data_IF_706788710423
#
_entry.id   IF_706788710423
#
_cell.length_a   1.000
_cell.length_b   1.000
_cell.length_c   1.000
_cell.angle_alpha   90.00
_cell.angle_beta   90.00
_cell.angle_gamma   90.00
#
_symmetry.space_group_name_H-M   'P 1'
#
loop_
_entity.id
_entity.type
_entity.pdbx_description
1 polymer ?
#
# COMPACT_ATOMS: atom_id res chain seq x y z
N UNK A 1 7.81 -13.64 5.35
CA UNK A 1 8.36 -12.75 6.00
C UNK A 1 7.93 -12.17 7.16
N UNK A 2 9.24 -12.22 8.35
CA UNK A 2 9.14 -11.96 9.93
C UNK A 2 9.53 -10.53 9.71
N UNK A 3 8.41 -9.32 10.30
CA UNK A 3 8.61 -8.49 10.60
C UNK A 3 8.58 -8.19 12.41
N UNK A 4 9.26 -8.61 13.08
CA UNK A 4 9.22 -8.85 14.81
C UNK A 4 8.91 -7.44 15.00
N UNK A 5 9.60 -6.65 14.57
CA UNK A 5 8.98 -4.72 15.19
C UNK A 5 7.24 -4.88 15.37
N UNK A 6 6.63 -4.92 13.79
CA UNK A 6 5.50 -4.88 13.87
C UNK A 6 4.42 -6.18 14.44
N UNK A 7 4.83 -7.04 15.04
CA UNK A 7 4.36 -8.38 15.45
C UNK A 7 3.52 -9.22 14.72
N UNK A 8 3.36 -8.63 12.93
CA UNK A 8 2.94 -8.80 12.08
C UNK A 8 4.04 -10.05 11.18
N UNK A 9 2.98 -10.96 10.83
CA UNK A 9 3.60 -12.04 9.46
C UNK A 9 2.85 -11.92 8.24
N UNK A 10 3.31 -12.14 7.12
CA UNK A 10 2.40 -12.31 5.64
C UNK A 10 3.26 -13.15 4.96
N UNK A 11 2.65 -13.72 3.73
CA UNK A 11 3.04 -14.63 2.73
C UNK A 11 3.19 -13.43 1.38
N UNK A 12 4.12 -13.14 0.66
CA UNK A 12 3.94 -12.43 -0.59
C UNK A 12 3.96 -13.34 -1.45
N UNK A 13 3.34 -12.99 -2.43
CA UNK A 13 3.02 -13.51 -4.08
C UNK A 13 4.81 -14.19 -3.99
N UNK A 14 5.20 -15.52 -4.67
CA UNK A 14 6.31 -15.96 -4.95
C UNK A 14 6.71 -15.16 -5.97
N UNK A 15 5.84 -14.65 -7.26
CA UNK A 15 5.71 -14.03 -8.59
C UNK A 15 6.96 -12.58 -8.20
N UNK A 16 6.40 -12.37 -7.07
CA UNK A 16 6.94 -10.62 -6.47
C UNK A 16 8.62 -10.94 -5.82
N UNK A 17 9.25 -9.95 -6.36
CA UNK A 17 10.50 -9.90 -6.01
C UNK A 17 10.74 -8.96 -5.09
N UNK A 18 11.59 -9.26 -4.09
CA UNK A 18 11.66 -8.28 -2.70
C UNK A 18 12.93 -7.58 -3.51
N UNK A 19 12.46 -6.32 -3.05
CA UNK A 19 13.69 -4.87 -3.83
C UNK A 19 14.86 -4.64 -3.01
N UNK A 20 15.48 -3.77 -2.86
CA UNK A 20 16.47 -3.02 -2.22
C UNK A 20 15.78 -2.52 -0.87
N UNK A 21 17.06 -2.38 0.07
CA UNK A 21 16.50 -1.56 1.26
C UNK A 21 16.41 -0.11 1.07
N UNK A 22 15.10 0.39 1.27
CA UNK A 22 14.54 2.16 1.01
C UNK A 22 14.56 2.60 2.71
N UNK A 23 14.74 4.08 2.84
CA UNK A 23 14.32 4.63 4.47
C UNK A 23 13.68 4.43 4.50
N UNK A 24 13.05 3.86 5.45
CA UNK A 24 11.47 3.87 6.54
C UNK A 24 10.83 3.10 5.83
N UNK A 25 11.06 1.96 4.75
CA UNK A 25 10.15 0.79 4.32
C UNK A 25 10.57 -0.21 5.00
N UNK A 26 10.07 -1.14 5.73
CA UNK A 26 10.17 -2.66 6.08
C UNK A 26 10.32 -3.66 4.93
N UNK A 27 9.37 -3.47 3.89
CA UNK A 27 9.66 -4.11 2.86
C UNK A 27 9.37 -3.81 1.67
N UNK A 28 9.98 -3.75 0.34
CA UNK A 28 9.54 -3.49 -0.73
C UNK A 28 9.75 -4.56 -1.82
N UNK A 29 8.47 -4.92 -2.01
CA UNK A 29 8.35 -5.76 -3.60
C UNK A 29 8.35 -5.22 -4.85
N UNK A 30 8.99 -5.67 -5.88
CA UNK A 30 9.44 -5.32 -7.16
C UNK A 30 8.01 -5.95 -7.76
N UNK A 31 7.17 -5.72 -8.60
CA UNK A 31 6.01 -6.23 -9.12
C UNK A 31 5.81 -5.97 -10.68
N UNK A 32 6.04 -6.99 -11.82
CA UNK A 32 6.44 -6.70 -13.31
C UNK A 32 7.50 -5.73 -13.16
N UNK A 33 7.38 -4.59 -14.23
CA UNK A 33 7.77 -4.29 -14.65
C UNK A 33 8.41 -2.82 -13.79
N UNK A 34 6.80 -1.93 -13.59
CA UNK A 34 6.56 -0.74 -12.90
C UNK A 34 5.77 -0.98 -11.51
N UNK A 35 5.57 -1.85 -11.25
CA UNK A 35 5.12 -2.29 -9.85
C UNK A 35 5.57 -2.82 -8.79
N UNK A 36 5.49 -1.79 -7.77
CA UNK A 36 6.11 -1.67 -6.19
C UNK A 36 5.24 -1.83 -5.20
N UNK A 37 5.37 -2.98 -4.51
CA UNK A 37 4.91 -2.91 -3.23
C UNK A 37 5.67 -2.04 -2.22
N UNK A 38 5.37 -0.95 -1.57
CA UNK A 38 6.07 -0.30 -0.48
C UNK A 38 5.49 -1.38 0.83
N UNK A 39 5.79 -1.43 2.19
CA UNK A 39 5.53 -1.70 2.93
C UNK A 39 6.19 -0.91 4.06
N UNK A 40 5.24 -0.47 5.39
CA UNK A 40 5.73 0.56 6.20
C UNK A 40 5.19 0.39 7.49
N UNK A 41 6.11 0.67 8.20
CA UNK A 41 5.54 0.51 10.07
C UNK A 41 6.60 1.86 10.23
N UNK A 42 5.63 2.23 11.46
CA UNK A 42 6.62 3.81 11.99
C UNK A 42 6.79 3.46 13.47
N UNK A 43 6.04 2.35 14.05
CA UNK A 43 6.18 2.20 15.70
C UNK A 43 4.92 1.88 15.90
N UNK A 44 4.69 1.40 17.52
CA UNK A 44 3.85 1.86 18.42
C UNK A 44 2.93 3.37 18.28
N UNK A 45 2.00 3.18 18.54
CA UNK A 45 1.01 4.60 18.90
C UNK A 45 1.82 5.36 17.33
N UNK A 46 2.79 5.27 16.36
CA UNK A 46 3.42 6.20 15.41
C UNK A 46 1.98 5.75 14.03
N UNK A 47 2.62 6.61 13.09
CA UNK A 47 2.06 6.66 11.69
C UNK A 47 0.38 6.96 11.40
N UNK A 48 0.25 7.66 12.69
CA UNK A 48 -1.34 8.56 12.67
C UNK A 48 -2.37 7.69 12.24
N UNK A 49 -3.76 8.53 11.80
CA UNK A 49 -5.01 8.01 11.69
C UNK A 49 -4.89 7.25 10.40
N UNK A 50 -5.46 5.77 10.10
CA UNK A 50 -5.97 5.67 8.75
C UNK A 50 -6.24 6.65 7.59
N UNK A 51 -7.49 7.39 8.14
CA UNK A 51 -8.24 7.94 7.29
C UNK A 51 -7.77 9.09 6.59
N UNK A 52 -6.91 9.99 7.52
CA UNK A 52 -5.88 10.50 7.33
C UNK A 52 -4.86 10.46 5.91
N UNK A 53 -3.96 9.37 6.37
CA UNK A 53 -3.19 8.61 5.81
C UNK A 53 -4.05 8.42 4.19
N UNK A 54 -4.86 7.51 4.05
CA UNK A 54 -5.93 7.26 2.88
C UNK A 54 -6.22 8.61 2.36
N UNK A 55 -6.70 9.55 2.71
CA UNK A 55 -6.39 11.19 2.32
C UNK A 55 -5.33 11.26 1.39
N UNK A 56 -4.18 10.97 2.51
CA UNK A 56 -2.92 11.70 1.56
C UNK A 56 -2.46 11.07 0.61
N UNK A 57 -2.87 9.43 0.19
CA UNK A 57 -2.75 8.78 -0.70
C UNK A 57 -3.61 9.16 -1.74
N UNK A 58 -4.58 9.84 -1.48
CA UNK A 58 -5.56 9.76 -3.21
C UNK A 58 -4.78 11.20 -3.26
N UNK A 59 -4.38 12.40 -2.80
CA UNK A 59 -3.87 13.55 -3.09
C UNK A 59 -2.62 13.50 -4.04
N UNK A 60 -2.27 12.02 -3.99
CA UNK A 60 -0.82 11.76 -4.84
C UNK A 60 -1.56 12.02 -6.18
N UNK A 61 -2.92 11.84 -6.24
CA UNK A 61 -3.89 11.18 -8.06
C UNK A 61 -4.12 12.33 -8.29
N UNK A 62 -4.04 12.89 -9.86
CA UNK A 62 -5.24 13.83 -10.19
C UNK A 62 -6.18 12.52 -10.67
N UNK A 63 -7.06 13.09 -10.43
CA UNK A 63 -8.28 12.26 -10.62
C UNK A 63 -9.04 12.82 -12.00
N UNK A 64 -9.57 12.12 -13.20
CA UNK A 64 -9.94 12.35 -13.95
C UNK A 64 -11.60 13.00 -13.61
N UNK A 65 -11.91 14.45 -14.46
CA UNK A 65 -13.24 14.73 -13.80
C UNK A 65 -14.40 14.22 -14.16
N UNK A 66 -15.09 14.34 -12.77
CA UNK A 66 -16.23 13.47 -12.67
C UNK A 66 -16.14 12.07 -12.73
N UNK A 67 -15.06 11.30 -12.49
CA UNK A 67 -15.26 10.09 -12.00
C UNK A 67 -15.24 9.72 -10.83
N UNK A 68 -16.75 9.13 -10.15
CA UNK A 68 -16.96 8.53 -8.79
C UNK A 68 -16.10 6.76 -8.63
N UNK A 69 -15.57 6.65 -9.35
CA UNK A 69 -15.21 5.27 -9.98
C UNK A 69 -13.46 5.11 -9.62
N UNK A 70 -12.68 6.65 -9.77
CA UNK A 70 -11.41 6.86 -9.58
C UNK A 70 -11.13 6.54 -8.14
N UNK A 71 -11.81 6.15 -7.24
CA UNK A 71 -11.43 6.26 -5.84
C UNK A 71 -12.60 5.32 -4.86
N UNK A 72 -12.21 3.95 -4.39
CA UNK A 72 -13.03 3.36 -3.92
C UNK A 72 -12.38 3.19 -2.46
N UNK A 73 -13.15 2.63 -1.24
CA UNK A 73 -12.63 3.04 -0.44
C UNK A 73 -13.45 1.66 0.55
N UNK A 74 -12.95 0.43 1.27
CA UNK A 74 -13.49 -0.37 2.06
C UNK A 74 -12.66 -0.96 3.09
N UNK A 75 -13.70 -1.23 4.19
CA UNK A 75 -13.00 -1.99 5.43
C UNK A 75 -13.59 -3.12 6.02
N UNK A 76 -12.69 -3.87 5.64
CA UNK A 76 -12.58 -5.47 6.41
C UNK A 76 -12.03 -6.10 7.94
N UNK A 77 -12.38 -6.68 8.17
CA UNK A 77 -11.39 -8.13 9.07
C UNK A 77 -10.59 -8.78 8.81
N UNK A 78 -9.57 -8.98 8.77
CA UNK A 78 -8.67 -10.23 8.98
C UNK A 78 -7.87 -10.90 9.94
N UNK A 79 -8.83 -11.93 10.50
CA UNK A 79 -8.53 -12.26 11.68
C UNK A 79 -8.05 -11.73 12.70
N UNK A 80 -9.52 -11.15 13.15
CA UNK A 80 -9.52 -10.14 14.10
C UNK A 80 -8.40 -8.42 14.46
N UNK A 81 -8.35 -8.77 13.18
CA UNK A 81 -7.64 -7.40 12.74
C UNK A 81 -8.32 -6.53 11.71
N UNK A 82 -8.51 -5.18 12.02
CA UNK A 82 -9.44 -4.47 10.99
C UNK A 82 -8.58 -3.79 10.18
N UNK A 83 -8.70 -3.75 8.83
CA UNK A 83 -7.91 -3.61 7.82
C UNK A 83 -8.86 -2.51 6.87
N UNK A 84 -8.12 -0.79 6.68
CA UNK A 84 -8.64 0.35 5.78
C UNK A 84 -8.00 -0.46 4.27
N UNK A 85 -8.57 -0.40 3.28
CA UNK A 85 -8.11 -0.78 1.67
C UNK A 85 -8.33 0.28 0.93
N UNK A 86 -7.78 1.30 0.34
CA UNK A 86 -8.04 2.01 -0.86
C UNK A 86 -7.91 1.48 -2.19
N UNK A 87 -8.60 2.06 -3.90
CA UNK A 87 -7.95 1.34 -4.50
C UNK A 87 -8.77 2.83 -5.26
N UNK A 88 -7.18 3.69 -5.51
CA UNK A 88 -7.13 4.75 -6.03
C UNK A 88 -6.67 4.58 -7.81
N UNK A 89 -7.34 5.15 -8.53
CA UNK A 89 -7.13 5.21 -10.09
C UNK A 89 -6.91 7.05 -10.51
N UNK A 90 -6.05 7.20 -11.53
CA UNK A 90 -5.48 8.67 -12.52
C UNK A 90 -4.23 8.91 -12.81
N UNK A 91 -3.66 10.11 -12.78
CA UNK A 91 -2.69 10.88 -13.06
C UNK A 91 -1.76 10.37 -11.22
N UNK A 92 -0.69 9.65 -11.33
CA UNK A 92 0.22 9.48 -10.18
C UNK A 92 1.60 10.45 -10.21
N UNK A 93 1.17 11.52 -9.43
CA UNK A 93 1.99 12.58 -9.00
C UNK A 93 3.88 12.16 -8.99
N UNK A 94 3.57 10.57 -8.39
CA UNK A 94 5.08 10.45 -7.99
C UNK A 94 5.73 10.95 -6.80
N UNK A 95 5.51 11.22 -5.94
CA UNK A 95 6.02 12.27 -4.92
C UNK A 95 7.30 11.52 -4.23
N UNK A 96 8.17 12.54 -4.47
CA UNK A 96 8.82 12.36 -3.80
C UNK A 96 9.83 13.10 -2.61
N UNK A 97 11.55 12.69 -2.29
CA UNK A 97 12.03 14.09 -1.47
C UNK A 97 11.71 13.95 -0.20
N UNK A 98 12.46 14.86 0.73
CA UNK A 98 11.87 15.65 2.09
C UNK A 98 10.50 16.31 2.11
N UNK A 99 10.36 17.10 0.88
CA UNK A 99 8.93 17.33 0.90
C UNK A 99 7.99 17.12 0.50
N UNK A 100 8.00 15.69 -0.27
CA UNK A 100 7.19 14.97 -0.78
C UNK A 100 6.66 15.64 -1.86
N UNK A 101 7.48 16.69 -2.90
CA UNK A 101 6.90 16.99 -3.87
C UNK A 101 7.16 16.01 -5.17
N UNK A 102 5.91 16.57 -5.83
CA UNK A 102 5.58 16.03 -7.11
C UNK A 102 7.24 15.30 -8.05
N UNK A 103 7.62 13.99 -8.55
CA UNK A 103 8.95 14.12 -9.58
C UNK A 103 8.05 13.95 -10.51
N UNK A 104 6.96 14.05 -10.87
CA UNK A 104 6.22 13.78 -12.58
C UNK A 104 5.42 13.10 -12.63
N UNK A 105 4.17 13.53 -13.51
CA UNK A 105 3.22 12.77 -13.86
C UNK A 105 3.21 11.45 -14.37
N UNK A 106 2.61 10.23 -13.86
CA UNK A 106 2.43 8.61 -14.31
C UNK A 106 0.92 8.36 -14.62
N UNK A 107 0.82 8.70 -16.24
CA UNK A 107 -0.98 8.36 -16.52
C UNK A 107 -0.74 7.24 -16.31
N UNK A 108 -2.33 7.10 -15.89
CA UNK A 108 -2.76 5.68 -15.99
C UNK A 108 -2.50 4.57 -14.55
N UNK A 109 -2.21 5.40 -13.85
CA UNK A 109 -1.50 4.78 -12.59
C UNK A 109 -2.58 4.35 -11.86
N UNK A 110 -2.38 3.16 -10.68
CA UNK A 110 -3.26 2.63 -9.80
C UNK A 110 -2.63 2.52 -8.73
N UNK A 111 -3.24 2.65 -7.61
CA UNK A 111 -2.81 2.48 -5.78
C UNK A 111 -3.86 1.39 -5.28
N UNK A 112 -3.47 0.33 -5.25
CA UNK A 112 -3.75 -0.20 -3.94
C UNK A 112 -3.24 0.07 -2.55
N UNK A 113 -3.90 0.27 -1.38
CA UNK A 113 -3.02 0.65 -0.42
C UNK A 113 -4.10 -0.09 0.47
N UNK A 114 -3.51 -0.47 1.68
CA UNK A 114 -4.09 -1.37 2.75
C UNK A 114 -3.30 -0.81 4.26
N UNK A 115 -4.01 -0.38 4.92
CA UNK A 115 -3.62 -0.31 6.27
C UNK A 115 -4.09 -0.94 7.30
N UNK A 116 -3.66 -2.18 8.13
CA UNK A 116 -3.48 -2.96 8.32
C UNK A 116 -3.06 -2.80 9.99
N UNK A 117 -4.68 -2.21 10.89
CA UNK A 117 -4.58 -2.36 12.45
C UNK A 117 -4.03 -3.57 13.05
N UNK A 118 -2.28 -3.69 13.16
CA UNK A 118 -2.15 -4.50 13.86
C UNK A 118 -1.85 -4.68 15.64
N UNK A 119 -1.28 -5.39 16.14
CA UNK A 119 -1.04 -5.75 17.93
C UNK A 119 -0.27 -4.73 18.24
N UNK A 120 0.93 -4.11 17.08
CA UNK A 120 2.18 -3.30 17.50
C UNK A 120 1.85 -1.79 17.24
N UNK A 121 0.94 -1.66 16.15
CA UNK A 121 0.58 -0.81 15.85
C UNK A 121 0.47 -0.84 14.14
N UNK A 122 -0.22 0.32 13.77
CA UNK A 122 -1.01 0.71 11.95
C UNK A 122 0.60 -0.39 11.00
N UNK A 123 0.54 -0.96 10.23
CA UNK A 123 1.21 -1.35 8.86
C UNK A 123 0.79 -1.06 7.89
N UNK A 124 1.62 -0.30 6.76
CA UNK A 124 1.07 0.44 5.69
C UNK A 124 1.37 -0.67 3.96
N UNK A 125 0.54 -0.86 3.69
CA UNK A 125 0.88 -2.13 2.03
C UNK A 125 0.51 -0.65 1.42
N UNK A 126 1.23 -0.23 0.74
CA UNK A 126 0.93 0.30 -0.66
C UNK A 126 1.49 0.08 -1.97
N UNK A 127 0.74 -0.01 -2.67
CA UNK A 127 1.08 -1.08 -4.05
C UNK A 127 0.83 0.16 -5.18
N UNK A 128 1.52 0.76 -5.69
CA UNK A 128 1.31 1.84 -6.87
C UNK A 128 2.13 1.15 -8.17
N UNK A 129 1.52 1.38 -9.22
CA UNK A 129 1.97 1.15 -11.03
C UNK A 129 1.05 1.29 -11.59
N UNK A 130 1.39 1.28 -13.21
CA UNK A 130 0.65 1.15 -14.26
C UNK A 130 -0.54 0.31 -13.52
N UNK A 131 -1.97 1.01 -14.36
CA UNK A 131 -2.92 0.46 -13.59
C UNK A 131 -3.39 -1.08 -14.37
N UNK A 132 -2.71 -1.41 -15.16
CA UNK A 132 -2.85 -2.95 -15.91
C UNK A 132 -1.94 -3.82 -15.09
N UNK A 133 -0.97 -3.40 -14.51
CA UNK A 133 -0.17 -4.46 -13.62
C UNK A 133 -0.81 -4.39 -12.34
N UNK A 134 -1.39 -3.62 -11.87
CA UNK A 134 -1.78 -3.42 -10.47
C UNK A 134 -2.83 -4.07 -10.83
N UNK A 135 -3.98 -4.36 -11.50
CA UNK A 135 -4.83 -5.29 -11.82
C UNK A 135 -4.27 -6.34 -11.93
N UNK A 136 -3.22 -6.78 -13.00
CA UNK A 136 -3.47 -7.97 -13.28
C UNK A 136 -2.95 -8.87 -11.88
N UNK A 137 -2.39 -7.86 -10.60
CA UNK A 137 -1.90 -8.26 -9.39
C UNK A 137 -2.82 -8.17 -8.20
N UNK A 138 -4.29 -7.91 -8.20
CA UNK A 138 -5.19 -7.36 -7.37
C UNK A 138 -5.07 -8.47 -6.65
N UNK A 139 -5.51 -9.61 -7.49
CA UNK A 139 -5.68 -10.88 -6.88
C UNK A 139 -4.34 -11.45 -5.64
N UNK A 140 -3.43 -11.03 -6.26
CA UNK A 140 -2.27 -11.56 -5.39
C UNK A 140 -1.83 -10.47 -4.50
N UNK A 141 -2.41 -9.26 -4.40
CA UNK A 141 -1.83 -8.23 -3.08
C UNK A 141 -3.63 -8.82 -2.33
N UNK A 142 -4.47 -9.16 -2.82
CA UNK A 142 -5.51 -9.49 -1.23
C UNK A 142 -5.62 -10.70 -1.44
N UNK A 143 -4.61 -11.24 -1.63
CA UNK A 143 -4.17 -12.96 -0.98
C UNK A 143 -3.25 -12.75 -0.20
N UNK A 144 -2.15 -11.59 -0.14
CA UNK A 144 -0.86 -10.76 0.66
C UNK A 144 -1.66 -10.76 1.70
N UNK A 145 -2.86 -9.29 2.04
CA UNK A 145 -3.42 -8.97 2.71
C UNK A 145 -4.17 -9.93 3.62
N UNK A 146 -4.97 -10.88 2.79
CA UNK A 146 -5.68 -12.30 3.63
C UNK A 146 -4.85 -12.92 4.42
N UNK A 147 -3.71 -13.15 4.26
CA UNK A 147 -2.41 -14.13 5.27
C UNK A 147 -1.77 -13.56 6.38
N UNK A 148 -2.41 -12.12 6.63
CA UNK A 148 -1.97 -11.32 7.78
C UNK A 148 -1.99 -12.31 8.67
N UNK A 149 -1.35 -12.46 9.91
CA UNK A 149 -1.15 -13.15 10.88
C UNK A 149 -0.20 -12.32 12.03
N UNK A 150 -0.87 -12.60 13.23
CA UNK A 150 -0.12 -12.05 14.59
C UNK A 150 1.22 -13.14 14.42
N UNK A 151 2.27 -12.51 14.87
CA UNK A 151 3.86 -13.07 14.74
C UNK A 151 3.68 -14.25 16.09
N UNK A 152 4.11 -15.47 16.43
CA UNK A 152 3.70 -15.68 17.23
C UNK A 152 5.39 -15.54 17.87
#
# INVERSE_FOLDING_TARGET
MTTESTGLTWTAPKEWKLGEKRPMRIATYVVGEKGELAVFYFGEGQGGDPDLNIDRWKRQFKLPEGSKEAVKETKREVRGMTVRIVDVRGTYTNPGGPMMESQGDLPDYRLLGAIVMGPKGSVFFKFTGPAKTVADNEKAFNALIGSLEKAK
#
